data_IF_906327304812
#
_entry.id   IF_906327304812
#
_cell.length_a   1.000
_cell.length_b   1.000
_cell.length_c   1.000
_cell.angle_alpha   90.00
_cell.angle_beta   90.00
_cell.angle_gamma   90.00
#
_symmetry.space_group_name_H-M   'P 1'
#
loop_
_entity.id
_entity.type
_entity.pdbx_description
1 polymer ?
#
# COMPACT_ATOMS: atom_id res chain seq x y z
N UNK A 1 18.47 20.88 23.55
CA UNK A 1 17.42 21.90 22.85
C UNK A 1 18.17 22.23 21.76
N UNK A 2 19.23 22.18 21.24
CA UNK A 2 20.18 22.21 19.76
C UNK A 2 18.93 21.58 18.82
N UNK A 3 18.92 20.34 19.84
CA UNK A 3 18.71 19.08 18.87
C UNK A 3 17.12 19.24 18.45
N UNK A 4 16.65 19.65 18.87
CA UNK A 4 14.88 19.64 19.14
C UNK A 4 14.76 21.07 17.65
N UNK A 5 15.66 22.02 17.73
CA UNK A 5 15.63 23.45 16.49
C UNK A 5 16.07 22.20 15.53
N UNK A 6 17.23 21.97 15.19
CA UNK A 6 17.14 21.07 14.17
C UNK A 6 16.34 19.77 13.70
N UNK A 7 15.75 19.19 14.05
CA UNK A 7 14.50 18.15 14.20
C UNK A 7 13.48 18.85 13.68
N UNK A 8 13.36 20.64 14.15
CA UNK A 8 11.84 21.11 14.34
C UNK A 8 12.05 21.78 12.38
N UNK A 9 13.28 21.91 11.67
CA UNK A 9 13.72 22.42 10.68
C UNK A 9 13.91 21.25 10.02
N UNK A 10 13.89 20.11 10.00
CA UNK A 10 14.18 18.99 8.74
C UNK A 10 13.07 18.27 8.55
N UNK A 11 11.79 19.11 8.26
CA UNK A 11 10.89 18.50 7.30
C UNK A 11 10.21 19.98 6.59
N UNK A 12 11.12 20.63 6.08
CA UNK A 12 10.56 21.44 4.58
C UNK A 12 9.92 20.94 3.90
N UNK A 13 8.38 21.11 3.55
CA UNK A 13 7.40 20.69 2.33
C UNK A 13 8.38 20.03 1.11
N UNK A 14 9.23 20.54 1.26
CA UNK A 14 10.05 20.59 -0.45
C UNK A 14 10.73 19.15 0.21
N UNK A 15 11.90 18.91 0.68
CA UNK A 15 12.03 17.55 1.23
C UNK A 15 11.36 16.20 1.31
N UNK A 16 10.09 16.17 1.92
CA UNK A 16 9.06 15.70 1.92
C UNK A 16 8.29 15.10 0.81
N UNK A 17 8.30 16.02 -0.37
CA UNK A 17 7.88 16.04 -1.38
C UNK A 17 9.19 15.25 -2.70
N UNK A 18 10.55 15.39 -2.44
CA UNK A 18 11.64 14.86 -2.55
C UNK A 18 11.53 13.30 -2.76
N UNK A 19 11.18 13.31 -0.98
CA UNK A 19 11.31 11.94 -0.77
C UNK A 19 9.68 10.96 -1.10
N UNK A 20 8.83 11.51 -1.07
CA UNK A 20 7.76 11.12 -2.31
C UNK A 20 8.36 10.55 -3.54
N UNK A 21 9.08 11.78 -4.32
CA UNK A 21 9.46 11.30 -6.02
C UNK A 21 10.49 10.21 -6.05
N UNK A 22 11.30 10.01 -4.94
CA UNK A 22 12.16 9.61 -4.91
C UNK A 22 11.58 7.70 -4.94
N UNK A 23 10.34 7.86 -3.85
CA UNK A 23 10.20 6.51 -3.01
C UNK A 23 9.30 5.99 -4.61
N UNK A 24 8.87 6.75 -5.41
CA UNK A 24 7.63 6.92 -6.58
C UNK A 24 9.03 5.99 -7.51
N UNK A 25 10.03 6.42 -7.72
CA UNK A 25 10.68 6.16 -8.74
C UNK A 25 11.50 4.86 -8.54
N UNK A 26 11.39 4.62 -7.16
CA UNK A 26 12.01 3.20 -6.50
C UNK A 26 11.31 2.25 -7.10
N UNK A 27 9.94 2.52 -6.44
CA UNK A 27 8.68 1.60 -6.56
C UNK A 27 8.64 1.31 -8.33
N UNK A 28 8.73 2.44 -8.90
CA UNK A 28 8.55 2.09 -10.22
C UNK A 28 9.55 1.33 -11.18
N UNK A 29 10.94 1.41 -10.52
CA UNK A 29 12.10 0.41 -10.90
C UNK A 29 11.85 -0.92 -10.21
N UNK A 30 11.03 -1.60 -9.49
CA UNK A 30 11.20 -2.47 -8.94
C UNK A 30 9.65 -3.18 -9.75
N UNK A 31 8.63 -2.55 -10.13
CA UNK A 31 7.75 -2.58 -10.17
C UNK A 31 7.78 -3.14 -11.95
N UNK A 32 8.75 -1.85 -12.94
CA UNK A 32 8.72 -2.21 -13.99
C UNK A 32 9.44 -4.03 -14.74
N UNK A 33 10.06 -4.41 -13.96
CA UNK A 33 10.64 -6.18 -14.47
C UNK A 33 9.42 -6.87 -13.82
N UNK A 34 8.82 -6.70 -13.02
CA UNK A 34 7.25 -7.71 -12.68
C UNK A 34 6.17 -7.51 -13.35
N UNK A 35 6.23 -6.51 -13.91
CA UNK A 35 5.02 -6.37 -14.76
C UNK A 35 5.25 -6.55 -16.26
N UNK A 36 6.50 -6.75 -17.14
CA UNK A 36 7.18 -6.88 -17.73
C UNK A 36 7.04 -8.66 -17.86
N UNK A 37 7.69 -9.36 -16.83
CA UNK A 37 7.20 -10.65 -16.76
C UNK A 37 5.27 -11.01 -16.52
N UNK A 38 4.77 -10.30 -16.12
CA UNK A 38 2.97 -10.64 -15.86
C UNK A 38 2.08 -10.03 -17.45
N UNK A 39 2.88 -9.26 -18.66
CA UNK A 39 2.82 -8.80 -19.66
C UNK A 39 3.46 -9.69 -20.42
N UNK A 40 4.28 -10.84 -20.64
CA UNK A 40 4.82 -12.21 -20.98
C UNK A 40 3.97 -13.40 -20.98
N UNK A 41 2.81 -13.16 -19.09
CA UNK A 41 2.24 -14.67 -19.33
C UNK A 41 0.80 -14.08 -19.96
N UNK A 42 0.59 -13.14 -19.57
CA UNK A 42 -1.26 -12.67 -19.86
C UNK A 42 -1.32 -11.03 -19.63
N UNK A 43 -0.98 -10.37 -20.78
CA UNK A 43 -0.94 -8.81 -21.06
C UNK A 43 -2.77 -8.44 -20.96
N UNK A 44 -3.77 -9.09 -20.94
CA UNK A 44 -4.90 -8.11 -20.53
C UNK A 44 -5.51 -8.40 -19.18
N UNK A 45 -4.74 -9.39 -18.12
CA UNK A 45 -4.50 -9.08 -16.97
C UNK A 45 -3.90 -7.98 -16.14
N UNK A 46 -3.06 -7.15 -16.61
CA UNK A 46 -2.63 -6.11 -16.20
C UNK A 46 -3.87 -5.03 -16.21
N UNK A 47 -4.88 -5.10 -16.99
CA UNK A 47 -5.44 -3.69 -17.21
C UNK A 47 -6.89 -4.26 -16.83
N UNK A 48 -7.05 -5.36 -16.41
CA UNK A 48 -8.11 -5.63 -15.32
C UNK A 48 -7.71 -6.05 -13.69
N UNK A 49 -6.28 -5.71 -13.79
CA UNK A 49 -6.14 -5.88 -12.23
C UNK A 49 -6.09 -4.27 -11.99
N UNK A 50 -5.68 -3.10 -12.60
CA UNK A 50 -5.38 -1.86 -13.10
C UNK A 50 -7.24 -1.29 -12.33
N UNK A 51 -8.01 -1.70 -13.13
CA UNK A 51 -9.51 -1.04 -13.29
C UNK A 51 -9.99 -1.28 -12.05
N UNK A 52 -9.82 -3.07 -11.26
CA UNK A 52 -10.03 -3.84 -10.11
C UNK A 52 -9.32 -2.95 -9.09
N UNK A 53 -7.92 -2.13 -8.92
CA UNK A 53 -7.39 -1.51 -7.87
C UNK A 53 -8.14 -0.60 -7.66
N UNK A 54 -8.28 0.41 -9.10
CA UNK A 54 -8.60 1.37 -8.82
C UNK A 54 -10.22 1.64 -8.15
N UNK A 55 -11.10 0.83 -8.79
CA UNK A 55 -12.52 0.57 -8.03
C UNK A 55 -12.51 0.48 -6.45
N UNK A 56 -11.79 -0.18 -6.46
CA UNK A 56 -11.29 -0.16 -4.51
C UNK A 56 -10.85 0.16 -3.65
N UNK A 57 -9.82 1.35 -4.66
CA UNK A 57 -8.98 2.18 -3.91
C UNK A 57 -10.42 3.17 -3.85
N UNK A 58 -11.24 3.68 -5.24
CA UNK A 58 -11.70 4.73 -4.88
C UNK A 58 -13.18 4.30 -3.93
N UNK A 59 -13.38 3.21 -4.21
CA UNK A 59 -14.54 2.77 -2.89
C UNK A 59 -14.33 2.85 -1.43
N UNK A 60 -13.15 2.35 -1.08
CA UNK A 60 -12.81 2.95 0.37
C UNK A 60 -12.26 4.24 0.37
N UNK A 61 -11.86 4.69 -0.41
CA UNK A 61 -11.38 6.30 -0.42
C UNK A 61 -12.99 6.81 0.33
N UNK A 62 -13.87 6.66 -0.78
CA UNK A 62 -15.03 7.28 -0.50
C UNK A 62 -16.22 6.71 0.52
N UNK A 63 -15.53 5.63 0.91
CA UNK A 63 -16.12 4.86 2.13
C UNK A 63 -15.39 5.26 3.38
N UNK A 64 -14.32 5.71 3.56
CA UNK A 64 -13.06 6.58 4.81
C UNK A 64 -13.91 7.91 4.69
N UNK A 65 -14.19 8.75 3.48
CA UNK A 65 -15.13 10.26 3.58
C UNK A 65 -16.33 10.35 4.37
N UNK A 66 -16.97 9.15 4.13
CA UNK A 66 -18.54 8.93 4.61
C UNK A 66 -18.38 8.89 6.09
N UNK A 67 -17.33 7.64 6.46
CA UNK A 67 -17.32 7.38 8.05
C UNK A 67 -16.88 7.88 8.58
N UNK A 68 -17.34 9.14 9.31
CA UNK A 68 -16.53 10.11 10.96
C UNK A 68 -16.45 9.38 12.06
N UNK A 69 -15.88 8.18 11.93
CA UNK A 69 -15.50 7.69 12.87
C UNK A 69 -13.94 7.31 12.71
N UNK A 70 -13.63 7.42 14.23
CA UNK A 70 -11.76 7.39 14.16
C UNK A 70 -11.53 5.86 14.18
N UNK A 71 -10.80 5.23 13.18
CA UNK A 71 -9.95 3.73 12.98
C UNK A 71 -8.76 3.62 13.74
N UNK A 72 -7.98 4.40 14.85
CA UNK A 72 -6.97 4.29 15.32
C UNK A 72 -6.87 3.39 15.82
N UNK A 73 -8.04 2.35 16.47
CA UNK A 73 -8.20 1.00 17.52
C UNK A 73 -7.57 0.05 16.12
N UNK A 74 -7.98 0.68 14.54
CA UNK A 74 -7.89 -0.56 13.48
C UNK A 74 -5.93 -0.82 13.33
N UNK A 75 -5.31 0.49 14.12
CA UNK A 75 -3.90 0.14 13.59
C UNK A 75 -3.29 -0.74 13.97
N UNK A 76 -4.03 -1.15 15.55
CA UNK A 76 -3.15 -2.44 16.34
C UNK A 76 -3.03 -3.91 15.67
N UNK A 77 -4.67 -3.66 14.84
CA UNK A 77 -4.85 -5.01 14.25
C UNK A 77 -3.93 -5.30 12.89
N UNK A 78 -4.14 -4.11 11.66
CA UNK A 78 -3.59 -4.00 10.82
C UNK A 78 -1.91 -4.38 10.61
N UNK A 79 -0.97 -3.82 11.68
CA UNK A 79 0.05 -3.49 12.13
C UNK A 79 0.61 -5.57 12.22
N UNK A 80 -0.20 -5.96 13.57
CA UNK A 80 -0.16 -7.77 13.29
C UNK A 80 -0.63 -8.58 12.32
N UNK A 81 -1.14 -8.24 11.76
CA UNK A 81 -1.76 -8.67 10.23
C UNK A 81 -0.57 -8.50 9.37
N UNK A 82 -0.26 -7.60 9.43
CA UNK A 82 0.72 -7.09 8.42
C UNK A 82 2.50 -8.17 9.06
N UNK A 83 2.74 -8.19 10.25
CA UNK A 83 3.52 -9.33 10.82
C UNK A 83 3.67 -10.28 10.23
N UNK A 84 2.31 -10.84 10.55
CA UNK A 84 1.39 -12.47 9.95
C UNK A 84 1.90 -12.79 8.84
N UNK A 85 1.19 -11.65 7.71
CA UNK A 85 1.27 -11.54 6.11
C UNK A 85 3.17 -12.06 5.97
N UNK A 86 4.09 -11.34 6.86
CA UNK A 86 5.43 -10.88 6.32
C UNK A 86 5.71 -12.05 6.81
N UNK A 87 5.86 -12.32 7.92
CA UNK A 87 6.25 -13.81 8.55
C UNK A 87 5.60 -15.05 7.05
N UNK A 88 4.54 -14.56 6.99
CA UNK A 88 4.06 -15.83 5.68
C UNK A 88 4.88 -15.64 4.41
N UNK A 89 4.95 -14.67 4.15
CA UNK A 89 5.87 -14.47 2.70
C UNK A 89 7.17 -15.29 3.04
N UNK A 90 7.95 -14.90 3.77
CA UNK A 90 9.47 -15.47 4.24
C UNK A 90 9.43 -16.65 4.33
N UNK A 91 7.83 -17.44 4.99
CA UNK A 91 8.05 -19.10 5.17
C UNK A 91 8.02 -19.46 3.68
N UNK A 92 6.89 -18.69 2.58
CA UNK A 92 6.95 -19.50 1.45
C UNK A 92 8.44 -19.23 0.81
N UNK A 93 9.07 -18.44 0.77
CA UNK A 93 10.60 -17.94 0.04
C UNK A 93 11.63 -19.31 0.87
N UNK A 94 10.97 -19.68 2.07
CA UNK A 94 12.30 -20.86 2.49
C UNK A 94 11.65 -22.28 2.09
N UNK A 95 10.52 -22.34 2.46
CA UNK A 95 9.95 -23.87 1.53
C UNK A 95 9.58 -23.57 0.05
N UNK A 96 9.54 -22.50 -0.11
CA UNK A 96 8.98 -22.89 -2.03
C UNK A 96 7.88 -22.92 -2.11
N UNK A 97 6.82 -22.96 -1.50
CA UNK A 97 5.10 -23.36 -1.65
C UNK A 97 4.49 -21.76 -2.42
N UNK A 98 3.46 -22.10 -2.70
CA UNK A 98 2.52 -21.10 -3.41
C UNK A 98 1.95 -21.18 -2.34
N UNK A 99 2.02 -19.69 -1.57
CA UNK A 99 0.88 -18.81 -1.10
C UNK A 99 -0.77 -19.03 -1.15
N UNK A 100 -0.57 -19.21 -2.80
CA UNK A 100 -1.81 -19.18 -3.29
C UNK A 100 -3.00 -18.24 -3.52
N UNK A 101 -3.62 -18.63 -3.57
CA UNK A 101 -5.13 -17.45 -4.48
C UNK A 101 -5.77 -17.15 -3.09
N UNK A 102 -5.99 -17.49 -2.28
CA UNK A 102 -6.63 -17.70 -0.90
C UNK A 102 -5.46 -16.42 0.17
N UNK A 103 -4.74 -16.81 -0.10
CA UNK A 103 -3.19 -15.58 0.64
C UNK A 103 -3.41 -13.99 0.07
N UNK A 104 -3.34 -14.08 -1.43
CA UNK A 104 -3.36 -12.99 -1.83
C UNK A 104 -4.58 -12.23 -1.71
N UNK A 105 -5.70 -12.62 -1.84
CA UNK A 105 -6.89 -11.98 -1.48
C UNK A 105 -7.27 -11.74 0.12
N UNK A 106 -6.32 -12.70 0.73
CA UNK A 106 -6.15 -11.93 2.36
C UNK A 106 -5.63 -10.32 2.56
N UNK A 107 -4.75 -10.42 1.87
CA UNK A 107 -3.59 -9.71 1.69
C UNK A 107 -3.82 -8.96 0.75
N UNK A 108 -5.21 -8.73 0.22
CA UNK A 108 -5.74 -7.27 -0.60
C UNK A 108 -7.06 -6.79 0.33
N UNK A 109 -7.40 -7.75 1.04
CA UNK A 109 -8.58 -7.44 2.38
C UNK A 109 -7.69 -6.06 3.13
N UNK A 110 -6.37 -7.05 3.17
CA UNK A 110 -5.42 -6.16 4.92
C UNK A 110 -4.86 -4.95 4.01
N UNK A 111 -4.32 -4.85 2.63
CA UNK A 111 -3.84 -3.64 1.92
C UNK A 111 -5.30 -2.90 2.11
N UNK A 112 -6.43 -3.05 1.88
CA UNK A 112 -8.09 -2.01 1.94
C UNK A 112 -8.07 -1.89 3.08
N UNK A 113 -7.90 -2.35 4.11
CA UNK A 113 -7.54 -2.18 5.75
C UNK A 113 -6.43 -0.72 5.62
N UNK A 114 -5.70 -1.18 5.58
CA UNK A 114 -4.23 -0.20 5.27
C UNK A 114 -4.61 0.85 4.72
N UNK A 115 -5.45 1.10 3.19
CA UNK A 115 -5.87 2.48 2.96
C UNK A 115 -7.13 3.18 3.39
N UNK A 116 -7.74 2.30 4.02
CA UNK A 116 -8.92 3.04 4.78
C UNK A 116 -8.61 3.87 6.47
N UNK A 117 -7.81 2.87 6.64
CA UNK A 117 -6.97 3.44 7.93
C UNK A 117 -5.83 5.09 7.59
N UNK A 118 -4.97 4.46 6.87
CA UNK A 118 -4.52 6.06 6.44
C UNK A 118 -5.21 7.17 5.80
N UNK A 119 -6.22 6.64 4.90
CA UNK A 119 -7.45 7.50 4.56
C UNK A 119 -7.79 8.37 5.38
N UNK A 120 -8.56 7.51 6.81
CA UNK A 120 -8.85 8.16 7.77
C UNK A 120 -8.11 8.86 8.53
N UNK A 121 -7.28 8.50 8.80
CA UNK A 121 -6.13 9.09 10.18
C UNK A 121 -6.17 10.46 8.68
N UNK A 122 -5.68 10.70 7.64
CA UNK A 122 -5.31 11.87 7.12
C UNK A 122 -6.80 12.89 6.86
N UNK A 123 -7.55 12.31 7.29
CA UNK A 123 -9.13 12.99 7.43
C UNK A 123 -9.17 13.72 8.62
N UNK A 124 -9.14 13.27 9.82
CA UNK A 124 -9.55 13.12 11.02
C UNK A 124 -8.19 13.54 11.87
N UNK A 125 -6.95 13.26 11.40
CA UNK A 125 -6.00 13.46 13.17
C UNK A 125 -4.57 14.35 11.80
N UNK A 126 -4.67 14.88 10.62
CA UNK A 126 -3.54 15.52 10.93
C UNK A 126 -3.69 16.71 10.52
N UNK A 127 -3.09 17.60 11.61
CA UNK A 127 -1.79 18.75 11.27
C UNK A 127 -1.15 19.09 9.99
N UNK A 128 -1.20 19.93 9.65
CA UNK A 128 -0.46 20.51 8.35
C UNK A 128 0.89 20.22 7.80
N UNK A 129 1.45 19.77 8.69
CA UNK A 129 3.12 19.99 8.88
C UNK A 129 3.57 18.80 8.18
N UNK A 130 3.03 17.52 8.21
CA UNK A 130 3.79 16.03 6.98
C UNK A 130 2.88 15.11 6.24
N UNK A 131 2.22 15.98 5.00
CA UNK A 131 1.52 15.45 3.93
C UNK A 131 2.26 14.94 3.24
N UNK A 132 3.59 14.53 3.13
CA UNK A 132 4.24 13.03 1.97
C UNK A 132 4.34 12.06 2.88
N UNK A 133 4.53 11.95 4.34
CA UNK A 133 4.47 10.36 4.96
C UNK A 133 3.10 9.95 4.79
N UNK A 134 2.24 10.70 4.61
CA UNK A 134 0.31 9.48 4.44
C UNK A 134 0.34 9.18 3.18
N UNK A 135 0.85 9.79 2.43
CA UNK A 135 0.86 9.66 0.61
C UNK A 135 2.43 8.33 0.67
N UNK A 136 3.19 8.53 1.29
CA UNK A 136 3.89 7.54 0.84
C UNK A 136 3.62 6.45 0.91
N UNK A 137 2.83 6.24 2.60
CA UNK A 137 1.94 5.21 2.77
C UNK A 137 1.11 4.54 2.30
N UNK A 138 0.11 5.41 2.25
CA UNK A 138 -1.32 5.03 0.86
C UNK A 138 -0.64 4.23 -0.43
N UNK A 139 0.25 5.25 -1.30
CA UNK A 139 0.82 4.49 -2.13
C UNK A 139 1.59 3.11 -2.21
N UNK A 140 2.53 3.16 -1.47
CA UNK A 140 2.82 1.48 -0.75
C UNK A 140 1.50 0.07 -0.95
N UNK A 141 0.66 0.95 0.04
CA UNK A 141 -0.34 0.20 0.05
C UNK A 141 -1.53 0.08 -1.22
N UNK A 142 -1.72 1.16 -2.13
CA UNK A 142 -1.67 0.39 -3.37
C UNK A 142 -1.38 -0.30 -4.29
N UNK A 143 0.14 0.21 -4.22
CA UNK A 143 0.78 -0.67 -5.41
C UNK A 143 1.00 -2.02 -4.28
N UNK A 144 1.15 -2.35 -3.52
CA UNK A 144 0.86 -3.39 -3.09
C UNK A 144 0.08 -4.58 -3.07
N UNK A 145 -1.24 -3.90 -2.77
CA UNK A 145 -2.68 -4.04 -3.50
C UNK A 145 -2.93 -4.35 -5.16
N UNK A 146 -1.81 -3.92 -6.09
CA UNK A 146 -2.65 -4.23 -7.11
C UNK A 146 -1.96 -5.23 -7.66
N UNK A 147 -0.50 -5.15 -6.77
CA UNK A 147 0.74 -6.38 -7.18
C UNK A 147 -0.12 -7.68 -7.11
N UNK A 148 -0.78 -8.01 -5.54
CA UNK A 148 -1.61 -8.89 -5.49
C UNK A 148 -3.19 -9.63 -5.95
N UNK A 149 -3.81 -8.15 -6.61
CA UNK A 149 -4.51 -8.39 -7.40
C UNK A 149 -4.11 -8.97 -8.78
N UNK A 150 -3.19 -8.39 -9.40
CA UNK A 150 -2.56 -8.55 -11.03
C UNK A 150 -1.82 -10.14 -10.44
N UNK A 151 -1.65 -10.54 -9.57
CA UNK A 151 -1.34 -12.13 -8.99
C UNK A 151 -2.13 -13.07 -9.24
N UNK A 152 -3.57 -12.47 -8.48
CA UNK A 152 -4.65 -13.42 -8.22
C UNK A 152 -5.52 -13.37 -10.05
N UNK A 153 -5.21 -12.41 -11.04
CA UNK A 153 -5.44 -12.69 -12.18
C UNK A 153 -4.42 -13.44 -13.08
N UNK A 154 -3.40 -13.69 -12.74
CA UNK A 154 -2.29 -14.58 -13.55
C UNK A 154 -2.30 -16.15 -13.05
N UNK A 155 -3.20 -15.76 -11.54
CA UNK A 155 -3.21 -17.68 -11.22
C UNK A 155 -4.94 -18.44 -11.87
N UNK A 156 -5.18 -17.71 -12.31
CA UNK A 156 -6.76 -18.22 -12.63
C UNK A 156 -7.06 -18.35 -14.14
N UNK A 157 -5.78 -17.85 -15.66
CA UNK A 157 -5.63 -17.68 -16.81
C UNK A 157 -4.24 -18.89 -17.15
#
# INVERSE_FOLDING_TARGET
MLATRLADNAGTNQTQLIGLGIYVLAESLIFAPLLTVAAYINPSSIGAAAITTLLLVGGLTFTAFSIKKDFSFLRSFLTMAGFIAFGAIIASVICGFSLGVWFSALMVLLCAGFILYDTSNIIHHYPTDRPAGAALHLFASIATMFWYILRIFMSRN
#
